data_IF_039601262007
#
_entry.id   IF_039601262007
#
_cell.length_a   1.000
_cell.length_b   1.000
_cell.length_c   1.000
_cell.angle_alpha   90.00
_cell.angle_beta   90.00
_cell.angle_gamma   90.00
#
_symmetry.space_group_name_H-M   'P 1'
#
loop_
_entity.id
_entity.type
_entity.pdbx_description
1 polymer ?
#
# COMPACT_ATOMS: atom_id res chain seq x y z
N UNK A 1 -8.44 14.02 5.72
CA UNK A 1 -6.69 14.42 5.19
C UNK A 1 -6.20 12.68 5.47
N UNK A 2 -5.26 11.65 4.90
CA UNK A 2 -4.67 10.87 5.49
C UNK A 2 -3.56 11.28 5.99
N UNK A 3 -3.24 10.42 7.17
CA UNK A 3 -1.95 10.84 8.08
C UNK A 3 -0.79 10.37 7.41
N UNK A 4 -0.64 9.74 6.35
CA UNK A 4 0.70 9.22 5.61
C UNK A 4 2.08 9.63 5.83
N UNK A 5 2.86 9.04 6.36
CA UNK A 5 4.30 9.12 6.50
C UNK A 5 5.49 7.96 5.43
N UNK A 6 4.81 7.17 4.59
CA UNK A 6 5.54 6.44 3.89
C UNK A 6 4.67 5.74 2.76
N UNK A 7 5.15 5.87 1.47
CA UNK A 7 4.43 5.41 0.12
C UNK A 7 5.64 4.74 -0.63
N UNK A 8 4.84 3.67 -1.01
CA UNK A 8 5.58 2.74 -2.10
C UNK A 8 5.00 3.02 -3.55
N UNK A 9 5.71 3.29 -4.45
CA UNK A 9 5.12 3.88 -5.57
C UNK A 9 6.17 3.21 -6.61
N UNK A 10 5.69 3.08 -7.93
CA UNK A 10 6.15 2.80 -9.17
C UNK A 10 6.85 3.81 -9.59
N UNK A 11 8.41 3.71 -10.17
CA UNK A 11 9.16 4.61 -10.34
C UNK A 11 8.76 5.69 -10.91
N UNK A 12 8.23 5.71 -12.35
CA UNK A 12 7.71 6.39 -13.14
C UNK A 12 6.37 7.49 -12.53
N UNK A 13 5.80 7.46 -11.13
CA UNK A 13 4.97 7.87 -10.32
C UNK A 13 5.59 8.95 -9.46
N UNK A 14 7.15 8.66 -9.17
CA UNK A 14 8.07 9.75 -8.49
C UNK A 14 7.64 11.14 -8.20
N UNK A 15 8.04 11.31 -9.56
CA UNK A 15 8.02 12.55 -10.45
C UNK A 15 6.86 13.13 -9.52
N UNK A 16 5.75 13.08 -9.54
CA UNK A 16 4.65 13.51 -9.15
C UNK A 16 3.97 13.59 -7.45
N UNK A 17 5.35 12.85 -7.19
CA UNK A 17 5.38 13.07 -5.17
C UNK A 17 6.24 14.17 -5.21
N UNK A 18 7.31 14.69 -6.20
CA UNK A 18 8.52 15.65 -5.90
C UNK A 18 7.86 16.62 -6.83
N UNK A 19 6.76 16.66 -7.35
CA UNK A 19 6.55 18.19 -7.89
C UNK A 19 6.45 19.68 -6.71
N UNK A 20 6.78 20.50 -7.21
CA UNK A 20 6.84 21.70 -6.05
C UNK A 20 5.39 22.13 -5.25
N UNK A 21 4.12 22.03 -6.24
CA UNK A 21 2.77 22.13 -5.65
C UNK A 21 2.21 20.91 -4.97
N UNK A 22 2.76 19.82 -4.87
CA UNK A 22 2.23 18.06 -4.15
C UNK A 22 2.85 18.72 -2.45
N UNK A 23 1.99 19.57 -2.05
CA UNK A 23 1.96 20.19 -0.41
C UNK A 23 1.58 18.55 0.28
N UNK A 24 1.31 17.72 -0.42
CA UNK A 24 0.93 16.27 0.46
C UNK A 24 2.41 16.01 1.02
N UNK A 25 3.15 16.07 -0.11
CA UNK A 25 4.33 14.89 -0.31
C UNK A 25 5.27 15.81 1.00
N UNK A 26 5.17 17.13 1.31
CA UNK A 26 6.03 17.50 2.62
C UNK A 26 5.76 17.19 4.12
N UNK A 27 4.76 16.07 3.64
CA UNK A 27 4.81 15.35 5.43
C UNK A 27 5.68 13.87 5.33
N UNK A 28 5.82 13.17 4.33
CA UNK A 28 6.12 11.69 4.16
C UNK A 28 7.23 12.22 4.82
N UNK A 29 7.88 11.04 5.49
CA UNK A 29 8.96 10.91 6.21
C UNK A 29 9.42 10.20 5.16
N UNK A 30 9.23 9.07 4.19
CA UNK A 30 9.94 8.21 3.08
C UNK A 30 8.97 8.09 1.62
N UNK A 31 9.92 8.06 0.74
CA UNK A 31 9.07 7.40 -0.49
C UNK A 31 10.09 5.81 -0.76
N UNK A 32 9.55 4.91 -0.83
CA UNK A 32 9.89 3.42 -1.47
C UNK A 32 9.93 3.33 -2.66
N UNK A 33 10.58 3.12 -4.00
CA UNK A 33 10.42 3.13 -5.32
C UNK A 33 10.00 1.00 -5.35
N UNK A 34 9.26 1.11 -5.89
CA UNK A 34 9.32 -0.14 -6.40
C UNK A 34 10.68 -1.11 -7.28
N UNK A 35 11.46 0.11 -8.13
CA UNK A 35 12.86 0.06 -8.68
C UNK A 35 13.89 0.50 -8.39
N UNK A 36 14.36 1.67 -8.99
CA UNK A 36 15.33 2.41 -8.58
C UNK A 36 15.09 3.41 -8.23
N UNK A 37 15.93 4.32 -7.85
CA UNK A 37 15.84 6.12 -7.64
C UNK A 37 16.98 6.62 -8.40
N UNK A 38 16.74 7.11 -9.27
CA UNK A 38 17.80 8.31 -9.72
C UNK A 38 18.93 9.35 -8.34
N UNK A 39 19.35 9.91 -8.64
CA UNK A 39 20.18 10.93 -7.84
C UNK A 39 19.58 12.16 -7.97
N UNK A 40 19.27 12.51 -9.06
CA UNK A 40 17.87 13.57 -8.96
C UNK A 40 16.91 13.52 -8.56
N UNK A 41 16.01 12.15 -8.16
CA UNK A 41 15.07 11.80 -7.55
C UNK A 41 15.41 11.93 -6.33
N UNK A 42 16.34 11.21 -5.48
CA UNK A 42 16.90 11.61 -4.04
C UNK A 42 17.50 12.84 -4.06
N UNK A 43 18.37 13.58 -4.85
CA UNK A 43 18.27 15.27 -4.52
C UNK A 43 16.94 15.67 -4.04
N UNK A 44 16.01 15.89 -5.10
CA UNK A 44 14.62 16.65 -4.80
C UNK A 44 13.96 16.10 -3.78
N UNK A 45 13.88 15.05 -3.63
CA UNK A 45 13.09 14.08 -2.41
C UNK A 45 13.70 14.85 -1.12
N UNK A 46 15.09 14.80 -0.50
CA UNK A 46 16.24 15.66 0.40
C UNK A 46 15.45 17.10 0.35
N UNK A 47 15.76 18.13 -0.53
CA UNK A 47 15.56 19.11 -0.49
C UNK A 47 13.98 19.63 0.30
N UNK A 48 12.84 18.70 0.18
CA UNK A 48 11.72 18.61 0.56
C UNK A 48 11.92 17.69 1.92
N UNK A 49 13.22 17.12 2.38
CA UNK A 49 13.05 16.51 3.84
C UNK A 49 12.51 15.38 3.95
N UNK A 50 12.49 14.62 2.72
CA UNK A 50 11.97 13.07 2.35
C UNK A 50 13.46 12.26 1.94
N UNK A 51 13.32 11.35 2.68
CA UNK A 51 13.88 9.88 1.82
C UNK A 51 13.71 8.95 0.92
N UNK A 52 14.27 9.23 -0.14
CA UNK A 52 13.97 8.33 -0.98
C UNK A 52 14.72 6.59 -1.19
N UNK A 53 14.45 5.79 -1.49
CA UNK A 53 15.06 4.25 -1.38
C UNK A 53 14.35 3.54 -2.56
N UNK A 54 15.51 2.73 -3.56
CA UNK A 54 15.22 1.97 -3.90
C UNK A 54 14.40 0.47 -3.23
N UNK A 55 13.70 0.05 -3.98
CA UNK A 55 13.14 -1.51 -3.48
C UNK A 55 13.64 -2.41 -2.97
N UNK A 56 14.93 -2.66 -3.74
CA UNK A 56 16.00 -3.69 -2.87
C UNK A 56 16.78 -2.98 -1.82
N UNK A 57 17.31 -1.67 -1.62
CA UNK A 57 18.19 -0.66 -0.81
C UNK A 57 17.05 -0.93 0.53
N UNK A 58 15.53 -0.96 0.46
CA UNK A 58 15.18 -0.53 1.50
C UNK A 58 14.57 -2.73 2.18
N UNK A 59 14.56 -3.31 1.20
CA UNK A 59 14.86 -4.79 2.06
C UNK A 59 16.42 -4.87 2.17
N UNK A 60 17.03 -4.40 2.12
CA UNK A 60 18.48 -4.70 2.42
C UNK A 60 18.70 -4.10 3.94
N UNK A 61 17.83 -2.71 4.10
CA UNK A 61 17.89 -2.55 5.29
C UNK A 61 17.17 -2.56 6.53
N UNK A 62 15.55 -3.83 5.98
CA UNK A 62 15.10 -4.38 6.85
C UNK A 62 16.06 -5.35 6.91
N UNK A 63 16.46 -6.40 6.55
CA UNK A 63 17.44 -7.46 6.88
C UNK A 63 18.62 -7.28 7.96
N UNK A 64 19.04 -5.83 7.50
CA UNK A 64 20.07 -5.35 8.25
C UNK A 64 19.59 -5.44 9.70
N UNK A 65 18.82 -5.07 9.60
CA UNK A 65 17.85 -4.27 11.64
C UNK A 65 16.71 -5.10 11.66
N UNK A 66 16.41 -6.36 11.86
CA UNK A 66 14.98 -6.86 11.67
C UNK A 66 14.43 -6.74 13.28
N UNK A 67 13.21 -6.58 13.46
CA UNK A 67 12.27 -5.95 14.33
C UNK A 67 11.30 -6.78 14.27
N UNK A 68 10.73 -7.17 15.75
CA UNK A 68 9.59 -8.08 15.79
C UNK A 68 8.55 -7.31 15.62
N UNK A 69 7.40 -8.15 14.35
CA UNK A 69 6.61 -7.19 13.95
C UNK A 69 5.49 -7.45 15.00
N UNK A 70 4.48 -6.58 15.37
CA UNK A 70 3.34 -6.39 16.11
C UNK A 70 2.37 -6.39 15.27
N UNK A 71 1.19 -7.44 15.52
CA UNK A 71 0.03 -7.89 14.83
C UNK A 71 -1.06 -7.20 15.03
N UNK A 72 -1.91 -6.54 13.80
CA UNK A 72 -2.98 -5.51 13.92
C UNK A 72 -3.91 -6.31 14.85
N UNK A 73 -4.74 -5.61 15.51
CA UNK A 73 -6.00 -5.74 16.07
C UNK A 73 -7.01 -5.71 15.09
N UNK A 74 -8.04 -7.13 15.25
CA UNK A 74 -9.03 -7.00 13.97
C UNK A 74 -10.07 -5.53 13.30
N UNK A 75 -10.16 -4.67 14.90
CA UNK A 75 -10.81 -3.48 14.53
C UNK A 75 -9.98 -2.63 13.84
N UNK A 76 -8.31 -2.63 13.55
CA UNK A 76 -7.16 -1.58 12.90
C UNK A 76 -7.78 -1.21 11.75
N UNK A 77 -7.44 -0.62 10.88
CA UNK A 77 -7.87 0.24 9.67
C UNK A 77 -6.62 -0.91 8.98
N UNK A 78 -7.02 -1.91 8.03
CA UNK A 78 -6.66 -2.85 7.28
C UNK A 78 -6.08 -2.22 5.81
N UNK A 79 -7.08 -1.10 5.58
CA UNK A 79 -6.67 -0.48 3.97
C UNK A 79 -7.93 0.08 3.45
N UNK A 80 -8.12 1.56 3.08
CA UNK A 80 -8.75 2.20 2.35
C UNK A 80 -8.90 2.29 0.90
N UNK A 81 -10.17 1.63 0.39
CA UNK A 81 -10.32 1.31 -0.89
C UNK A 81 -11.55 3.10 -1.31
N UNK A 82 -10.62 3.55 -2.69
CA UNK A 82 -11.33 4.51 -3.28
C UNK A 82 -12.17 4.13 -4.00
N UNK A 83 -13.54 4.61 -4.17
CA UNK A 83 -14.32 4.68 -5.46
C UNK A 83 -14.51 5.66 -6.04
N UNK A 84 -14.73 5.54 -7.14
CA UNK A 84 -14.81 6.87 -8.11
C UNK A 84 -15.94 8.04 -7.72
N UNK A 85 -17.47 7.34 -7.63
CA UNK A 85 -18.35 8.37 -6.38
C UNK A 85 -19.28 8.96 -7.64
N UNK A 86 -20.29 9.34 -7.49
CA UNK A 86 -21.23 10.16 -8.59
C UNK A 86 -21.13 11.17 -8.72
N UNK A 87 -20.82 11.52 -6.96
CA UNK A 87 -20.82 13.25 -6.82
C UNK A 87 -18.96 14.20 -6.93
N UNK A 88 -18.25 13.51 -7.88
CA UNK A 88 -17.02 14.31 -8.57
C UNK A 88 -15.98 13.57 -7.39
N UNK A 89 -15.22 14.29 -6.49
CA UNK A 89 -14.33 13.05 -5.44
C UNK A 89 -14.51 11.90 -5.08
N UNK A 90 -13.44 11.30 -5.14
CA UNK A 90 -13.36 9.98 -4.68
C UNK A 90 -13.72 9.41 -3.46
N UNK A 91 -14.48 9.00 -2.68
CA UNK A 91 -14.67 8.27 -1.49
C UNK A 91 -13.98 7.50 -1.05
N UNK A 92 -13.62 7.23 -0.04
CA UNK A 92 -12.20 6.28 0.77
C UNK A 92 -13.38 5.60 1.57
N UNK A 93 -13.16 3.98 1.48
CA UNK A 93 -14.34 3.39 2.06
C UNK A 93 -13.08 3.03 2.96
N UNK A 94 -12.85 2.84 4.72
CA UNK A 94 -12.23 2.53 5.18
C UNK A 94 -12.44 0.81 5.90
N UNK A 95 -11.96 -0.12 5.71
CA UNK A 95 -11.96 -1.04 5.86
C UNK A 95 -11.03 -2.08 7.17
N UNK A 96 -11.73 -3.10 7.37
CA UNK A 96 -10.29 -3.35 8.67
C UNK A 96 -10.37 -4.65 8.67
N UNK A 97 -9.22 -5.03 9.52
CA UNK A 97 -8.49 -6.74 9.21
C UNK A 97 -9.87 -7.39 9.19
N UNK A 98 -10.67 -7.14 10.22
CA UNK A 98 -12.14 -8.03 11.04
C UNK A 98 -12.48 -8.20 9.83
N UNK A 99 -13.14 -7.19 8.83
CA UNK A 99 -13.75 -6.93 7.70
C UNK A 99 -13.22 -7.92 6.37
N UNK A 100 -12.33 -7.50 6.32
CA UNK A 100 -11.29 -8.53 4.95
C UNK A 100 -11.13 -10.01 5.65
N UNK A 101 -10.77 -10.01 6.45
CA UNK A 101 -10.91 -11.92 6.97
C UNK A 101 -12.79 -12.32 6.80
N UNK A 102 -13.93 -11.94 6.82
CA UNK A 102 -15.11 -11.96 7.31
C UNK A 102 -15.36 -12.44 6.14
N UNK A 103 -14.64 -11.68 4.96
CA UNK A 103 -14.93 -11.56 3.36
C UNK A 103 -14.56 -12.98 3.14
N UNK A 104 -13.16 -13.13 3.48
CA UNK A 104 -12.20 -14.45 3.10
C UNK A 104 -13.16 -15.63 3.64
N UNK A 105 -13.26 -15.89 4.81
CA UNK A 105 -14.13 -16.89 5.60
C UNK A 105 -15.48 -16.96 4.82
N UNK A 106 -16.18 -16.05 4.62
CA UNK A 106 -17.30 -16.00 3.81
C UNK A 106 -17.63 -16.91 2.95
N UNK A 107 -16.48 -16.41 1.79
CA UNK A 107 -16.30 -16.60 0.53
C UNK A 107 -16.07 -18.44 0.38
N UNK A 108 -14.71 -18.54 1.39
CA UNK A 108 -14.57 -20.14 1.57
C UNK A 108 -16.03 -21.00 2.12
N UNK A 109 -16.50 -20.59 2.94
CA UNK A 109 -18.06 -20.91 3.63
C UNK A 109 -18.55 -21.21 2.33
N UNK A 110 -19.19 -19.99 2.01
CA UNK A 110 -20.10 -20.04 0.29
C UNK A 110 -19.70 -20.86 -0.39
N UNK A 111 -18.50 -21.24 -1.11
CA UNK A 111 -17.83 -22.45 -2.08
C UNK A 111 -18.21 -23.81 -1.53
N UNK A 112 -17.99 -24.13 -0.35
CA UNK A 112 -18.22 -25.25 0.44
C UNK A 112 -19.98 -25.64 0.32
N UNK A 113 -20.72 -25.04 0.56
CA UNK A 113 -22.07 -25.45 0.25
C UNK A 113 -22.17 -26.29 -1.00
N UNK A 114 -21.50 -25.55 -2.42
CA UNK A 114 -21.82 -26.10 -3.63
C UNK A 114 -20.35 -27.38 -3.77
N UNK A 115 -20.22 -27.46 -2.68
CA UNK A 115 -19.06 -28.85 -3.24
C UNK A 115 -17.91 -28.81 -3.89
N UNK A 116 -17.02 -27.22 -3.77
CA UNK A 116 -16.06 -26.55 -4.53
C UNK A 116 -15.38 -26.09 -3.36
N UNK A 117 -15.08 -26.66 -2.52
CA UNK A 117 -14.47 -25.70 -1.22
C UNK A 117 -12.93 -25.16 -1.64
N UNK A 118 -12.83 -24.32 -1.27
CA UNK A 118 -11.58 -23.32 -2.15
C UNK A 118 -10.26 -24.63 -1.27
N UNK A 119 -9.13 -24.92 -1.81
CA UNK A 119 -8.22 -25.71 -1.64
C UNK A 119 -6.31 -24.88 -1.42
N UNK A 120 -5.95 -24.93 -1.25
CA UNK A 120 -3.96 -24.59 -1.87
C UNK A 120 -3.85 -25.39 -3.16
N UNK A 121 -4.68 -25.86 -3.42
CA UNK A 121 -3.78 -26.75 -5.12
C UNK A 121 -4.98 -25.47 -5.93
N UNK A 122 -5.85 -24.53 -5.73
CA UNK A 122 -6.74 -24.01 -6.86
C UNK A 122 -5.88 -22.97 -7.33
N UNK A 123 -6.13 -22.35 -8.12
CA UNK A 123 -5.09 -21.21 -9.48
C UNK A 123 -6.48 -20.36 -9.00
N UNK A 124 -6.19 -18.92 -8.48
CA UNK A 124 -6.70 -17.72 -8.27
C UNK A 124 -6.59 -16.77 -9.76
N UNK A 125 -7.17 -16.47 -10.58
CA UNK A 125 -6.98 -15.56 -11.95
C UNK A 125 -7.21 -14.17 -11.25
N UNK A 126 -6.72 -13.00 -10.82
CA UNK A 126 -6.91 -11.46 -10.73
C UNK A 126 -6.42 -10.90 -12.23
N UNK A 127 -7.28 -9.99 -12.85
CA UNK A 127 -6.98 -9.31 -13.99
C UNK A 127 -7.72 -7.71 -13.90
N UNK A 128 -8.38 -7.83 -12.61
CA UNK A 128 -8.88 -6.30 -11.98
C UNK A 128 -7.90 -5.67 -11.38
N UNK A 129 -7.94 -4.25 -11.50
CA UNK A 129 -6.74 -3.53 -11.14
C UNK A 129 -7.34 -3.00 -9.08
#
# INVERSE_FOLDING_TARGET
HAEIDFVFVQNTKIKELLEPDCKSAKRLKSIVSFTNVSEEQSHKASEIGVKAYSWLDFLLMGREKPEETTPPKPSDVCTIMYTSGTSGAPKGVVLTHEAAATCVVGADLFMEQFEDKMTTDDVYLSFLP
#
